data_IF_453230704838
#
_entry.id   IF_453230704838
#
_cell.length_a   1.000
_cell.length_b   1.000
_cell.length_c   1.000
_cell.angle_alpha   90.00
_cell.angle_beta   90.00
_cell.angle_gamma   90.00
#
_symmetry.space_group_name_H-M   'P 1'
#
loop_
_entity.id
_entity.type
_entity.pdbx_description
1 polymer ?
#
# COMPACT_ATOMS: atom_id res chain seq x y z
N UNK A 1 -19.41 -16.83 39.35
CA UNK A 1 -20.91 -17.07 38.38
C UNK A 1 -21.94 -15.82 38.38
N UNK A 2 -21.86 -15.43 37.54
CA UNK A 2 -22.76 -14.58 37.07
C UNK A 2 -22.36 -13.95 35.93
N UNK A 3 -23.55 -15.00 34.68
CA UNK A 3 -24.25 -14.97 33.96
C UNK A 3 -23.46 -14.09 32.52
N UNK A 4 -23.27 -14.98 31.75
CA UNK A 4 -23.35 -15.34 30.35
C UNK A 4 -25.22 -14.98 29.60
N UNK A 5 -25.42 -13.76 29.43
CA UNK A 5 -26.42 -13.86 28.58
C UNK A 5 -26.61 -12.22 27.38
N UNK A 6 -26.79 -12.48 26.11
CA UNK A 6 -27.40 -10.92 25.69
C UNK A 6 -26.90 -10.60 24.60
N UNK A 7 -25.84 -11.23 23.77
CA UNK A 7 -25.50 -10.68 22.48
C UNK A 7 -26.21 -11.81 21.66
N UNK A 8 -27.68 -11.76 21.41
CA UNK A 8 -28.40 -12.23 20.72
C UNK A 8 -28.45 -11.60 19.08
N UNK A 9 -27.43 -12.24 18.80
CA UNK A 9 -28.04 -12.61 17.10
C UNK A 9 -29.01 -11.49 16.22
N UNK A 10 -28.40 -10.32 16.28
CA UNK A 10 -29.35 -9.11 15.22
C UNK A 10 -28.85 -10.29 13.89
N UNK A 11 -30.44 -10.24 13.30
CA UNK A 11 -30.40 -10.79 12.33
C UNK A 11 -30.36 -10.30 10.94
N UNK A 12 -29.48 -10.43 10.10
CA UNK A 12 -29.10 -9.98 8.79
C UNK A 12 -30.01 -9.35 7.68
N UNK A 13 -31.25 -10.09 8.20
CA UNK A 13 -32.87 -9.45 7.36
C UNK A 13 -33.02 -8.17 8.15
N UNK A 14 -32.84 -7.60 9.48
CA UNK A 14 -33.46 -6.54 10.06
C UNK A 14 -31.82 -5.34 9.51
N UNK A 15 -31.25 -5.92 9.53
CA UNK A 15 -29.84 -4.85 9.08
C UNK A 15 -30.38 -4.57 7.67
N UNK A 16 -30.33 -5.53 6.70
CA UNK A 16 -31.04 -5.22 5.17
C UNK A 16 -32.17 -4.10 5.24
N UNK A 17 -33.13 -4.69 6.07
CA UNK A 17 -34.80 -3.92 5.86
C UNK A 17 -34.32 -2.38 6.61
N UNK A 18 -33.14 -2.37 7.86
CA UNK A 18 -33.14 -0.98 7.97
C UNK A 18 -32.34 -0.15 7.03
N UNK A 19 -31.14 -0.52 6.10
CA UNK A 19 -30.81 -0.29 5.25
C UNK A 19 -31.57 0.48 4.03
N UNK A 20 -32.59 -0.71 3.72
CA UNK A 20 -33.48 -0.12 2.74
C UNK A 20 -34.44 0.92 2.84
N UNK A 21 -34.82 0.94 4.33
CA UNK A 21 -35.65 2.00 4.95
C UNK A 21 -35.13 3.33 5.14
N UNK A 22 -33.86 3.37 5.04
CA UNK A 22 -32.70 4.78 5.51
C UNK A 22 -32.91 5.04 3.99
N UNK A 23 -32.40 4.06 2.82
CA UNK A 23 -32.31 4.78 1.22
C UNK A 23 -33.93 4.98 0.68
N UNK A 24 -35.25 4.95 1.09
CA UNK A 24 -36.17 5.72 0.67
C UNK A 24 -37.10 6.42 1.46
N UNK A 25 -36.80 7.30 2.70
CA UNK A 25 -37.19 8.41 3.28
C UNK A 25 -38.36 8.41 3.63
N UNK A 26 -38.98 7.27 4.07
CA UNK A 26 -40.49 7.06 5.02
C UNK A 26 -40.45 7.37 6.42
N UNK A 27 -41.85 7.14 6.92
CA UNK A 27 -41.73 7.61 8.33
C UNK A 27 -41.18 6.41 9.63
N UNK A 28 -40.83 6.86 10.46
CA UNK A 28 -40.25 6.12 11.69
C UNK A 28 -41.93 5.53 12.27
N UNK A 29 -41.61 3.99 12.79
CA UNK A 29 -42.80 3.74 13.64
C UNK A 29 -42.38 3.87 15.43
N UNK A 30 -43.54 4.06 16.25
CA UNK A 30 -43.26 4.83 17.62
C UNK A 30 -42.25 3.80 18.47
N UNK A 31 -41.37 4.12 19.19
CA UNK A 31 -41.04 3.80 20.58
C UNK A 31 -39.36 3.39 20.99
N UNK A 32 -39.06 4.37 20.76
CA UNK A 32 -37.80 3.69 20.71
C UNK A 32 -37.28 5.78 20.50
N UNK A 33 -36.79 6.35 22.02
CA UNK A 33 -35.80 7.31 22.35
C UNK A 33 -34.78 7.46 22.22
N UNK A 34 -34.41 7.23 20.65
CA UNK A 34 -33.18 7.21 19.64
C UNK A 34 -32.95 8.15 18.56
N UNK A 35 -31.72 9.27 18.65
CA UNK A 35 -31.71 9.94 18.03
C UNK A 35 -31.90 9.97 16.25
N UNK A 36 -32.71 10.63 15.84
CA UNK A 36 -32.95 11.23 14.43
C UNK A 36 -31.65 11.23 13.84
N UNK A 37 -30.94 10.38 12.78
CA UNK A 37 -29.38 10.32 12.26
C UNK A 37 -29.83 11.61 10.86
N UNK A 38 -28.38 12.59 11.24
CA UNK A 38 -28.56 13.54 10.20
C UNK A 38 -27.60 13.33 9.58
N UNK A 39 -26.83 12.59 9.18
CA UNK A 39 -24.95 12.60 9.02
C UNK A 39 -24.85 11.73 7.84
N UNK A 40 -24.07 12.09 6.65
CA UNK A 40 -23.61 10.83 6.14
C UNK A 40 -22.47 9.93 6.46
N UNK A 41 -21.86 10.39 7.81
CA UNK A 41 -21.30 9.62 8.68
C UNK A 41 -21.42 8.15 9.34
N UNK A 42 -22.87 8.06 9.60
CA UNK A 42 -23.23 7.01 9.89
C UNK A 42 -23.79 5.72 9.09
N UNK A 43 -23.85 6.45 7.30
CA UNK A 43 -24.08 5.70 6.57
C UNK A 43 -22.94 4.86 6.28
N UNK A 44 -21.39 5.11 5.86
CA UNK A 44 -20.05 4.43 6.32
C UNK A 44 -20.11 3.50 7.47
N UNK A 45 -20.45 3.99 8.24
CA UNK A 45 -20.24 3.25 9.69
C UNK A 45 -21.12 1.90 9.89
N UNK A 46 -22.61 2.33 9.28
CA UNK A 46 -23.69 1.20 8.93
C UNK A 46 -23.06 0.42 8.08
N UNK A 47 -22.50 0.30 7.00
CA UNK A 47 -22.14 -0.28 5.96
C UNK A 47 -20.78 -1.16 6.21
N UNK A 48 -19.90 -0.62 7.04
CA UNK A 48 -18.63 -0.66 7.13
C UNK A 48 -18.94 -2.24 8.37
N UNK A 49 -20.15 -1.89 9.22
CA UNK A 49 -20.21 -2.65 10.16
C UNK A 49 -20.86 -4.18 9.80
N UNK A 50 -21.87 -3.95 8.71
CA UNK A 50 -22.22 -4.74 7.49
C UNK A 50 -21.44 -5.87 6.71
N UNK A 51 -20.39 -5.18 6.11
CA UNK A 51 -18.67 -6.19 5.78
C UNK A 51 -17.92 -7.09 7.10
N UNK A 52 -18.04 -6.08 8.03
CA UNK A 52 -17.28 -7.07 9.39
C UNK A 52 -18.27 -7.58 10.17
N UNK A 53 -19.51 -7.47 10.17
CA UNK A 53 -20.69 -8.61 10.27
C UNK A 53 -20.52 -10.87 9.85
N UNK A 54 -20.59 -11.32 10.24
CA UNK A 54 -20.08 -12.51 10.15
C UNK A 54 -20.62 -13.36 9.06
N UNK A 55 -21.55 -12.90 8.67
CA UNK A 55 -22.82 -13.55 8.03
C UNK A 55 -22.77 -13.05 6.59
N UNK A 56 -22.10 -12.11 6.00
CA UNK A 56 -22.24 -11.46 4.92
C UNK A 56 -21.37 -12.69 3.93
N UNK A 57 -22.23 -12.28 2.41
CA UNK A 57 -21.63 -13.54 1.27
C UNK A 57 -20.39 -13.08 0.82
N UNK A 58 -19.37 -13.09 0.53
CA UNK A 58 -17.94 -12.82 -0.09
C UNK A 58 -17.77 -12.06 -1.13
N UNK A 59 -18.95 -12.15 -1.81
CA UNK A 59 -19.24 -10.92 -2.75
C UNK A 59 -19.74 -9.71 -2.33
N UNK A 60 -20.42 -10.22 -1.70
CA UNK A 60 -20.95 -8.36 -1.12
C UNK A 60 -19.96 -7.82 -0.34
N UNK A 61 -19.33 -8.33 0.66
CA UNK A 61 -18.00 -7.64 1.15
C UNK A 61 -17.32 -7.40 0.29
N UNK A 62 -17.16 -7.75 -0.90
CA UNK A 62 -15.70 -7.16 -1.85
C UNK A 62 -16.67 -6.32 -2.91
N UNK A 63 -17.90 -6.21 -2.95
CA UNK A 63 -18.28 -5.27 -3.59
C UNK A 63 -18.22 -3.96 -2.71
N UNK A 64 -19.34 -3.80 -1.31
CA UNK A 64 -18.71 -2.79 0.01
C UNK A 64 -17.38 -2.61 0.01
N UNK A 65 -16.32 -2.96 0.21
CA UNK A 65 -15.11 -2.77 0.24
C UNK A 65 -14.78 -1.56 -1.33
N UNK A 66 -15.20 -2.42 -1.76
CA UNK A 66 -14.87 -1.33 -3.49
C UNK A 66 -15.64 -0.13 -3.71
N UNK A 67 -16.73 0.00 -2.96
CA UNK A 67 -17.88 1.01 -2.58
C UNK A 67 -17.09 1.90 -1.76
N UNK A 68 -17.04 1.53 -0.84
CA UNK A 68 -16.46 2.43 0.87
C UNK A 68 -15.30 3.22 0.07
N UNK A 69 -14.00 2.83 -0.50
CA UNK A 69 -12.82 2.89 -0.95
C UNK A 69 -13.20 4.00 -2.45
N UNK A 70 -14.54 3.83 -2.91
CA UNK A 70 -14.90 5.10 -4.03
C UNK A 70 -14.86 5.89 -3.17
N UNK A 71 -16.28 5.51 -2.56
CA UNK A 71 -16.48 6.84 -1.53
C UNK A 71 -16.04 8.01 -1.48
N UNK A 72 -14.99 7.65 -0.31
CA UNK A 72 -13.74 7.75 0.66
C UNK A 72 -13.17 8.97 -0.47
N UNK A 73 -13.08 8.27 -2.21
CA UNK A 73 -12.03 9.07 -2.81
C UNK A 73 -12.63 10.06 -2.98
N UNK A 74 -13.98 9.75 -3.40
CA UNK A 74 -14.93 10.94 -4.12
C UNK A 74 -15.09 12.25 -2.85
N UNK A 75 -15.29 11.95 -1.81
CA UNK A 75 -15.37 12.65 -0.75
C UNK A 75 -14.15 13.20 -0.88
N UNK A 76 -12.57 13.24 -0.97
CA UNK A 76 -11.69 13.72 -1.06
C UNK A 76 -11.24 14.25 -2.18
N UNK A 77 -12.28 14.27 -3.28
CA UNK A 77 -11.62 14.97 -4.76
C UNK A 77 -11.52 16.07 -4.75
N UNK A 78 -12.23 16.64 -4.16
CA UNK A 78 -12.69 18.00 -4.02
C UNK A 78 -11.61 19.11 -3.00
N UNK A 79 -11.26 18.19 -2.12
CA UNK A 79 -10.43 18.98 -1.25
C UNK A 79 -10.18 17.55 0.13
N UNK A 80 -9.02 17.48 1.08
CA UNK A 80 -8.92 16.58 1.88
C UNK A 80 -9.37 17.05 3.33
N UNK A 81 -10.62 16.28 3.39
CA UNK A 81 -11.70 16.26 4.66
C UNK A 81 -10.40 15.83 5.94
N UNK A 82 -9.61 16.17 6.89
CA UNK A 82 -8.40 15.75 7.50
C UNK A 82 -9.26 15.12 8.91
N UNK A 83 -10.76 15.69 9.36
CA UNK A 83 -11.39 15.59 10.46
C UNK A 83 -11.69 14.15 10.18
N UNK A 84 -12.90 13.77 9.00
CA UNK A 84 -13.32 12.37 8.65
C UNK A 84 -11.93 11.57 8.43
N UNK A 85 -11.14 12.10 7.74
CA UNK A 85 -9.74 10.97 8.04
C UNK A 85 -9.41 10.72 8.82
N UNK A 86 -9.42 11.64 10.23
CA UNK A 86 -8.83 10.84 11.41
C UNK A 86 -9.65 10.08 12.03
N UNK A 87 -10.79 10.20 12.41
CA UNK A 87 -11.76 9.56 12.55
C UNK A 87 -12.34 8.39 12.35
N UNK A 88 -12.03 8.00 10.91
CA UNK A 88 -11.62 6.98 10.02
C UNK A 88 -11.12 5.97 10.31
N UNK A 89 -9.91 6.27 9.79
CA UNK A 89 -8.04 6.28 10.56
C UNK A 89 -8.58 5.40 11.81
N UNK A 90 -9.06 5.99 12.73
CA UNK A 90 -8.93 5.66 14.60
C UNK A 90 -9.84 4.51 14.07
N UNK A 91 -11.65 4.79 13.80
CA UNK A 91 -11.77 3.37 13.76
C UNK A 91 -10.85 1.91 13.05
N UNK A 92 -10.84 2.41 12.12
CA UNK A 92 -9.87 1.05 11.18
C UNK A 92 -9.00 0.76 12.23
N UNK A 93 -8.02 1.33 12.86
CA UNK A 93 -7.08 0.84 14.05
C UNK A 93 -7.70 -0.03 15.04
N UNK A 94 -8.69 0.57 15.41
CA UNK A 94 -9.48 -0.18 16.42
C UNK A 94 -9.74 -1.70 16.17
N UNK A 95 -10.43 -1.18 14.75
CA UNK A 95 -11.30 -3.31 13.86
C UNK A 95 -9.58 -3.62 13.59
N UNK A 96 -8.58 -2.98 13.51
CA UNK A 96 -7.21 -3.69 13.38
C UNK A 96 -6.73 -4.49 14.36
N UNK A 97 -6.65 -3.76 15.37
CA UNK A 97 -6.29 -4.33 17.38
C UNK A 97 -7.78 -5.23 17.68
N UNK A 98 -9.32 -5.72 17.24
CA UNK A 98 -10.05 -5.86 17.22
C UNK A 98 -9.52 -8.08 17.47
N UNK A 99 -10.37 -8.17 17.70
CA UNK A 99 -10.14 -10.14 18.22
C UNK A 99 -10.45 -10.98 16.75
N UNK A 100 -11.45 -10.08 15.71
CA UNK A 100 -11.96 -10.50 14.48
C UNK A 100 -11.19 -10.78 13.57
N UNK A 101 -10.50 -11.56 13.05
CA UNK A 101 -9.42 -11.67 12.29
C UNK A 101 -10.09 -11.68 10.55
N UNK A 102 -10.99 -11.48 10.16
CA UNK A 102 -11.92 -11.10 9.20
C UNK A 102 -12.55 -9.82 9.02
N UNK A 103 -12.61 -9.42 9.97
CA UNK A 103 -13.09 -7.40 10.15
C UNK A 103 -11.37 -6.79 10.22
N UNK A 104 -10.53 -7.59 10.82
CA UNK A 104 -8.86 -6.83 10.66
C UNK A 104 -8.18 -7.04 9.53
N UNK A 105 -8.86 -8.22 8.76
CA UNK A 105 -8.27 -8.40 7.38
C UNK A 105 -8.82 -7.55 6.10
N UNK A 106 -10.07 -7.26 6.39
CA UNK A 106 -10.25 -6.58 5.20
C UNK A 106 -10.32 -4.97 6.01
N UNK A 107 -10.09 -4.33 6.90
CA UNK A 107 -9.96 -3.28 7.32
C UNK A 107 -8.19 -2.51 7.04
N UNK A 108 -7.11 -3.86 7.14
CA UNK A 108 -5.55 -3.85 6.03
C UNK A 108 -5.87 -3.55 5.17
N UNK A 109 -6.59 -4.43 3.92
CA UNK A 109 -6.90 -4.17 2.87
C UNK A 109 -7.28 -2.74 2.06
N UNK A 110 -8.31 -2.63 3.05
CA UNK A 110 -9.19 -0.94 2.71
C UNK A 110 -8.01 0.16 2.97
N UNK A 111 -7.32 -0.12 3.70
CA UNK A 111 -6.25 1.02 4.08
C UNK A 111 -5.27 0.93 2.82
N UNK A 112 -4.74 -0.12 2.08
CA UNK A 112 -3.69 -0.42 1.44
C UNK A 112 -4.43 -0.16 0.71
N UNK A 113 -5.41 0.00 -0.34
CA UNK A 113 -6.54 0.55 -1.43
C UNK A 113 -6.26 1.70 -1.16
N UNK A 114 -6.96 2.30 -0.01
CA UNK A 114 -6.34 3.85 -0.10
C UNK A 114 -5.76 4.25 -0.20
N UNK A 115 -4.11 3.84 0.17
CA UNK A 115 -3.05 4.16 0.05
C UNK A 115 -2.18 4.20 -1.36
N UNK A 116 -2.90 2.93 -1.80
CA UNK A 116 -2.34 3.01 -3.55
C UNK A 116 -2.86 4.12 -3.96
N UNK A 117 -4.12 4.40 -3.95
CA UNK A 117 -5.32 5.84 -4.54
C UNK A 117 -4.41 7.15 -4.08
N UNK A 118 -3.33 7.49 -3.21
CA UNK A 118 -2.53 8.63 -2.99
C UNK A 118 -3.78 9.45 -1.91
N UNK A 119 -4.85 8.53 -1.23
CA UNK A 119 -5.79 9.57 -0.57
C UNK A 119 -5.29 9.93 0.46
N UNK A 120 -5.13 8.41 1.34
CA UNK A 120 -3.88 8.17 2.72
C UNK A 120 -2.59 8.34 2.44
N UNK A 121 -1.70 9.34 2.67
CA UNK A 121 -0.36 9.26 2.11
C UNK A 121 0.18 9.94 3.61
N UNK A 122 -0.03 9.53 4.48
CA UNK A 122 0.16 10.30 5.92
C UNK A 122 1.37 9.40 6.53
N UNK A 123 2.33 9.44 7.57
CA UNK A 123 3.35 9.27 8.47
C UNK A 123 2.47 8.05 9.38
N UNK A 124 0.96 8.25 9.78
CA UNK A 124 0.38 7.92 10.91
C UNK A 124 -0.41 6.50 10.34
N UNK A 125 -0.63 6.32 8.80
CA UNK A 125 -1.46 5.25 8.31
C UNK A 125 -0.31 4.59 7.88
N UNK A 126 1.20 4.42 7.63
CA UNK A 126 1.60 3.79 7.42
C UNK A 126 2.21 3.30 8.80
N UNK A 127 2.75 3.81 9.66
CA UNK A 127 2.72 3.41 11.38
C UNK A 127 1.59 2.58 11.82
N UNK A 128 0.19 2.65 11.34
CA UNK A 128 -0.85 1.63 11.41
C UNK A 128 -0.50 0.32 10.84
N UNK A 129 -0.39 0.22 9.63
CA UNK A 129 -0.08 -0.60 8.72
C UNK A 129 1.25 -1.25 8.96
N UNK A 130 2.37 -0.76 9.50
CA UNK A 130 3.32 -1.31 9.95
C UNK A 130 3.17 -2.09 11.55
N UNK A 131 2.26 -1.65 12.35
CA UNK A 131 1.93 -2.52 13.14
C UNK A 131 0.85 -3.75 12.74
N UNK A 132 -0.22 -3.78 11.80
CA UNK A 132 -0.63 -4.78 11.05
C UNK A 132 0.53 -6.44 10.16
N UNK A 133 2.05 -5.76 10.50
CA UNK A 133 3.21 -6.67 10.18
C UNK A 133 3.42 -7.60 11.55
N UNK A 134 2.90 -7.61 12.60
CA UNK A 134 3.01 -7.70 14.17
C UNK A 134 2.02 -8.89 14.27
N UNK A 135 1.01 -8.80 13.69
CA UNK A 135 -0.58 -9.93 14.28
C UNK A 135 0.28 -11.01 14.15
N UNK A 136 -1.05 -11.85 14.76
CA UNK A 136 -0.82 -12.90 14.91
C UNK A 136 -1.23 -13.95 13.77
N UNK A 137 -2.20 -13.36 13.39
CA UNK A 137 -2.62 -13.88 11.73
C UNK A 137 -1.52 -13.91 10.75
N UNK A 138 -1.14 -14.78 10.38
CA UNK A 138 -0.73 -14.88 9.45
C UNK A 138 -0.70 -14.81 7.90
N UNK A 139 -2.34 -14.31 7.50
CA UNK A 139 -2.94 -13.82 6.65
C UNK A 139 -2.48 -12.45 6.84
N UNK A 140 -2.82 -11.83 7.85
CA UNK A 140 -2.66 -10.40 7.69
C UNK A 140 -1.53 -9.75 7.90
N UNK A 141 -0.61 -10.28 8.18
CA UNK A 141 0.87 -10.10 8.38
C UNK A 141 1.51 -10.05 6.89
N UNK A 142 1.20 -11.24 6.16
CA UNK A 142 1.73 -11.20 4.93
C UNK A 142 0.93 -10.17 3.99
N UNK A 143 -0.38 -10.13 4.37
CA UNK A 143 -0.97 -9.01 3.03
C UNK A 143 -0.47 -7.64 3.50
N UNK A 144 0.40 -7.13 4.87
CA UNK A 144 1.67 -5.83 5.21
C UNK A 144 2.38 -6.18 4.65
N UNK A 145 3.07 -7.22 5.09
CA UNK A 145 4.59 -7.40 4.54
C UNK A 145 4.56 -7.32 2.88
N UNK A 146 3.63 -7.34 2.01
CA UNK A 146 3.65 -7.67 0.89
C UNK A 146 3.01 -5.66 0.14
N UNK A 147 2.35 -5.30 1.22
CA UNK A 147 2.44 -4.23 0.77
C UNK A 147 3.59 -3.19 0.87
N UNK A 148 4.68 -3.40 1.97
CA UNK A 148 5.79 -2.71 1.98
C UNK A 148 6.84 -3.28 0.85
N UNK A 149 6.65 -4.26 0.37
CA UNK A 149 7.66 -4.67 -0.77
C UNK A 149 6.67 -4.45 -2.20
N UNK A 150 5.45 -4.85 -2.45
CA UNK A 150 4.85 -4.87 -3.49
C UNK A 150 4.65 -3.45 -4.28
N UNK A 151 5.09 -2.41 -4.06
CA UNK A 151 5.07 -1.20 -4.78
C UNK A 151 6.55 -0.85 -5.89
N UNK A 152 7.17 -1.66 -6.35
CA UNK A 152 7.95 -1.83 -7.37
C UNK A 152 7.75 -3.08 -8.63
N UNK A 153 6.94 -3.65 -8.52
CA UNK A 153 6.65 -4.81 -9.37
C UNK A 153 5.01 -3.95 -10.17
N UNK A 154 4.34 -3.40 -9.57
CA UNK A 154 2.99 -2.74 -10.60
C UNK A 154 3.34 -1.60 -11.31
N UNK A 155 4.72 -1.07 -11.15
CA UNK A 155 5.01 0.60 -12.20
C UNK A 155 5.73 -0.03 -13.13
N UNK A 156 6.33 -1.40 -13.43
CA UNK A 156 7.22 -1.48 -14.26
C UNK A 156 6.44 -1.95 -16.03
N UNK A 157 4.91 -2.04 -15.73
CA UNK A 157 3.50 -2.58 -16.96
C UNK A 157 3.35 -1.66 -17.28
N UNK A 158 2.63 -0.20 -16.79
CA UNK A 158 2.36 0.92 -17.13
C UNK A 158 2.53 1.94 -17.52
N UNK A 159 3.88 2.13 -17.36
CA UNK A 159 4.95 3.22 -18.54
C UNK A 159 5.44 3.22 -19.80
N UNK A 160 5.11 1.45 -20.38
CA UNK A 160 5.69 1.88 -21.68
C UNK A 160 5.22 1.91 -22.68
N UNK A 161 5.14 3.72 -22.85
CA UNK A 161 5.48 4.24 -23.78
C UNK A 161 6.26 5.76 -23.77
N UNK A 162 7.23 4.66 -23.91
CA UNK A 162 8.92 5.15 -23.80
C UNK A 162 8.94 6.20 -25.18
N UNK A 163 8.47 6.93 -25.41
CA UNK A 163 8.72 7.92 -26.78
C UNK A 163 10.05 8.16 -26.53
N UNK A 164 10.93 7.66 -26.61
CA UNK A 164 12.68 8.36 -26.91
C UNK A 164 13.11 10.00 -26.95
N UNK A 165 13.22 10.08 -26.23
CA UNK A 165 13.75 11.27 -25.82
C UNK A 165 14.41 12.03 -27.87
N UNK A 166 14.94 11.26 -28.61
CA UNK A 166 15.22 11.28 -29.79
C UNK A 166 13.97 11.78 -30.54
N UNK A 167 12.78 11.17 -29.80
CA UNK A 167 11.91 11.08 -31.41
C UNK A 167 10.82 12.69 -31.09
N UNK A 168 11.16 13.62 -30.16
CA UNK A 168 10.80 14.42 -29.30
C UNK A 168 11.15 15.87 -30.43
N UNK A 169 13.14 15.33 -30.32
CA UNK A 169 13.74 16.19 -30.98
C UNK A 169 13.20 16.27 -32.72
N UNK A 170 13.12 14.34 -33.18
CA UNK A 170 12.88 14.31 -34.54
C UNK A 170 11.58 15.32 -35.10
N UNK A 171 10.31 15.36 -33.92
CA UNK A 171 9.18 15.73 -34.35
C UNK A 171 9.85 17.44 -34.05
N UNK A 172 10.43 18.30 -33.48
CA UNK A 172 10.70 19.13 -33.41
C UNK A 172 11.47 19.79 -34.75
N UNK A 173 12.58 19.00 -35.06
CA UNK A 173 12.89 19.00 -36.45
C UNK A 173 12.61 18.86 -37.67
N UNK A 174 11.46 18.02 -37.89
CA UNK A 174 10.30 17.96 -38.80
C UNK A 174 9.38 19.24 -38.80
N UNK A 175 8.96 19.40 -37.91
CA UNK A 175 8.23 20.95 -37.89
C UNK A 175 8.86 21.70 -38.41
N UNK A 176 10.11 22.23 -37.79
CA UNK A 176 10.83 23.36 -38.46
C UNK A 176 11.11 23.03 -40.19
N UNK A 177 11.36 21.75 -40.80
CA UNK A 177 12.07 21.60 -41.83
C UNK A 177 10.42 22.25 -43.15
N UNK A 178 9.67 21.66 -42.10
CA UNK A 178 8.36 21.76 -43.25
C UNK A 178 7.64 23.54 -43.18
N UNK A 179 8.13 24.24 -42.68
CA UNK A 179 8.14 25.77 -42.04
C UNK A 179 9.35 26.48 -43.28
N UNK A 180 10.00 25.76 -43.64
CA UNK A 180 11.31 26.47 -44.51
C UNK A 180 10.90 26.04 -46.18
N UNK A 181 10.14 24.86 -46.69
CA UNK A 181 9.76 24.89 -47.85
C UNK A 181 8.80 25.77 -48.34
N UNK A 182 7.99 26.69 -47.77
CA UNK A 182 6.67 27.52 -48.36
C UNK A 182 6.68 28.63 -47.09
N UNK A 183 5.64 29.83 -47.80
CA UNK A 183 5.72 31.11 -46.91
C UNK A 183 5.09 30.86 -46.09
N UNK A 184 5.66 32.17 -44.88
CA UNK A 184 5.03 31.55 -43.62
C UNK A 184 3.89 32.33 -43.32
N UNK A 185 2.97 31.82 -42.60
CA UNK A 185 1.62 31.85 -43.11
C UNK A 185 1.35 31.87 -41.64
N UNK A 186 0.49 32.98 -41.15
CA UNK A 186 0.04 33.42 -39.56
C UNK A 186 -0.49 31.77 -39.13
N UNK A 187 -1.25 30.85 -39.75
CA UNK A 187 -2.05 29.36 -39.31
C UNK A 187 -0.46 28.71 -39.05
N UNK A 188 0.26 28.69 -39.88
CA UNK A 188 1.57 27.80 -39.55
C UNK A 188 1.93 27.90 -38.09
N UNK A 189 2.09 29.00 -38.13
CA UNK A 189 2.84 29.98 -36.55
C UNK A 189 2.33 29.18 -35.66
N UNK A 190 0.79 29.05 -35.35
CA UNK A 190 -0.08 28.54 -34.33
C UNK A 190 -0.12 26.95 -34.25
N UNK A 191 0.11 26.66 -35.19
CA UNK A 191 1.11 25.07 -35.69
C UNK A 191 1.98 24.86 -34.68
N UNK A 192 3.33 25.63 -35.24
CA UNK A 192 4.19 25.43 -34.48
C UNK A 192 4.43 25.43 -32.84
N UNK A 193 3.56 26.79 -32.33
CA UNK A 193 3.33 27.28 -30.97
C UNK A 193 2.86 25.65 -30.34
N UNK A 194 1.98 25.11 -30.97
CA UNK A 194 1.19 23.97 -30.29
C UNK A 194 2.46 22.83 -30.33
N UNK A 195 2.75 22.59 -30.91
CA UNK A 195 4.20 21.95 -31.45
C UNK A 195 5.32 21.70 -29.96
N UNK A 196 5.33 22.98 -30.26
CA UNK A 196 6.39 23.67 -28.45
C UNK A 196 6.10 23.46 -27.51
N UNK A 197 4.25 23.48 -27.58
CA UNK A 197 4.07 23.65 -25.75
C UNK A 197 4.00 22.14 -25.28
N UNK A 198 3.36 21.42 -26.75
CA UNK A 198 3.59 19.76 -26.39
C UNK A 198 4.89 19.18 -26.07
N UNK A 199 5.59 19.73 -27.02
CA UNK A 199 7.32 18.61 -26.66
C UNK A 199 7.30 19.86 -24.71
N UNK A 200 7.35 20.84 -24.52
CA UNK A 200 8.10 21.61 -23.61
C UNK A 200 7.01 20.49 -22.09
N UNK A 201 5.46 20.61 -22.78
CA UNK A 201 4.63 19.53 -21.71
C UNK A 201 5.44 18.01 -21.50
N UNK A 202 5.67 17.64 -22.65
CA UNK A 202 6.34 16.25 -22.12
C UNK A 202 7.72 16.09 -21.50
N UNK A 203 8.67 17.07 -22.23
CA UNK A 203 10.31 17.11 -21.50
C UNK A 203 9.55 17.49 -19.88
N UNK A 204 8.72 18.55 -19.52
CA UNK A 204 8.17 19.12 -18.06
C UNK A 204 7.90 18.02 -17.51
N UNK A 205 6.96 16.73 -17.93
CA UNK A 205 6.75 15.51 -17.29
C UNK A 205 7.52 14.35 -16.88
N UNK A 206 8.52 14.67 -18.11
CA UNK A 206 9.93 13.91 -18.06
C UNK A 206 11.24 14.48 -16.79
N UNK A 207 11.63 15.70 -16.60
CA UNK A 207 12.20 16.01 -15.87
C UNK A 207 11.63 16.31 -14.56
N UNK A 208 9.73 16.40 -14.26
CA UNK A 208 9.31 16.02 -13.20
C UNK A 208 10.30 14.38 -12.22
N UNK A 209 11.31 15.00 -12.01
CA UNK A 209 12.30 13.99 -11.18
C UNK A 209 11.17 12.64 -11.04
N UNK A 210 12.02 11.52 -11.08
CA UNK A 210 12.23 10.26 -10.66
C UNK A 210 11.96 10.24 -9.34
N UNK A 211 10.46 10.32 -9.11
CA UNK A 211 10.15 10.60 -8.05
C UNK A 211 10.38 9.04 -7.71
N UNK A 212 11.21 9.23 -6.38
CA UNK A 212 11.69 8.18 -5.41
C UNK A 212 9.86 8.21 -4.78
N UNK A 213 8.84 8.15 -5.26
CA UNK A 213 7.32 7.91 -4.60
C UNK A 213 8.26 7.32 -3.12
N UNK A 214 7.64 8.33 -2.53
CA UNK A 214 8.17 8.18 -0.83
C UNK A 214 7.50 6.67 -0.72
N UNK A 215 8.95 6.23 -1.16
CA UNK A 215 8.32 4.20 -0.57
C UNK A 215 8.06 4.12 0.79
N UNK A 216 6.31 3.50 1.28
CA UNK A 216 6.13 3.18 2.30
C UNK A 216 7.25 3.43 3.76
N UNK A 217 8.19 2.70 3.32
CA UNK A 217 9.31 2.51 4.05
C UNK A 217 10.24 3.63 4.68
N UNK A 218 10.25 4.73 3.83
CA UNK A 218 10.57 6.32 4.10
C UNK A 218 9.47 6.49 5.33
N UNK A 219 8.12 6.60 5.00
CA UNK A 219 7.41 7.20 5.93
C UNK A 219 7.46 6.36 7.48
N UNK A 220 8.10 5.58 7.83
CA UNK A 220 8.02 4.79 9.12
C UNK A 220 8.70 5.42 10.10
N UNK A 221 8.17 5.66 11.31
CA UNK A 221 8.77 7.03 12.35
C UNK A 221 10.09 6.09 13.06
N UNK A 222 10.20 4.67 13.43
CA UNK A 222 11.37 4.01 14.06
C UNK A 222 11.71 2.62 13.08
N UNK A 223 12.49 2.90 11.97
CA UNK A 223 12.65 2.11 11.11
C UNK A 223 13.80 0.45 11.98
N UNK A 224 14.38 1.42 13.02
CA UNK A 224 15.37 -0.26 13.39
C UNK A 224 14.67 -0.44 14.49
N UNK A 225 13.56 -0.27 15.33
CA UNK A 225 12.73 -0.85 15.99
C UNK A 225 12.36 -2.30 14.96
N UNK A 226 11.31 -1.39 14.49
CA UNK A 226 10.94 -2.05 13.43
C UNK A 226 11.99 -3.61 12.83
N UNK A 227 12.76 -3.43 12.76
CA UNK A 227 13.47 -4.43 11.68
C UNK A 227 14.29 -4.95 13.25
N UNK A 228 14.52 -4.91 13.99
CA UNK A 228 14.98 -5.61 15.47
C UNK A 228 13.53 -6.63 15.47
N UNK A 229 12.54 -5.84 15.28
CA UNK A 229 11.59 -7.14 15.93
C UNK A 229 11.00 -8.06 15.46
N UNK A 230 11.15 -7.56 13.79
CA UNK A 230 10.72 -8.46 12.35
C UNK A 230 11.81 -9.54 12.98
N UNK A 231 12.92 -9.58 12.97
CA UNK A 231 14.04 -10.18 13.06
C UNK A 231 14.21 -10.98 14.51
N UNK A 232 13.79 -10.80 14.99
CA UNK A 232 13.44 -11.14 16.50
C UNK A 232 11.98 -12.17 16.26
N UNK A 233 11.14 -11.94 15.53
CA UNK A 233 10.07 -12.60 15.18
C UNK A 233 10.17 -13.80 14.17
N UNK A 234 11.28 -13.66 13.06
CA UNK A 234 11.51 -14.44 11.81
C UNK A 234 12.48 -15.65 12.13
N UNK A 235 13.22 -15.78 13.86
CA UNK A 235 14.06 -16.55 14.56
C UNK A 235 12.74 -17.41 14.79
N UNK A 236 11.87 -16.91 15.66
CA UNK A 236 10.89 -17.74 16.31
C UNK A 236 9.75 -18.21 15.33
N UNK A 237 9.94 -18.06 14.26
CA UNK A 237 8.64 -18.32 13.06
C UNK A 237 8.94 -19.59 12.38
N UNK A 238 7.75 -20.77 12.76
CA UNK A 238 7.94 -21.96 12.10
C UNK A 238 6.63 -21.60 11.02
N UNK A 239 6.94 -20.94 10.08
CA UNK A 239 6.02 -20.71 8.83
C UNK A 239 6.66 -21.34 7.06
N UNK A 240 5.67 -21.47 6.60
CA UNK A 240 6.48 -21.74 5.31
C UNK A 240 8.05 -20.71 4.92
N UNK A 241 8.66 -21.37 4.01
CA UNK A 241 9.68 -20.96 4.21
C UNK A 241 9.72 -19.08 3.00
N UNK A 242 8.77 -18.92 2.10
CA UNK A 242 8.02 -18.28 1.32
C UNK A 242 7.75 -17.21 1.96
N UNK A 243 7.43 -17.34 3.38
CA UNK A 243 6.93 -16.71 4.33
C UNK A 243 8.39 -15.81 5.14
N UNK A 244 8.74 -16.66 5.50
CA UNK A 244 10.30 -15.87 5.87
C UNK A 244 10.97 -15.70 4.92
N UNK A 245 11.25 -15.58 3.71
CA UNK A 245 11.65 -15.03 2.21
C UNK A 245 11.03 -13.60 2.45
N UNK A 246 10.02 -13.23 2.27
CA UNK A 246 8.91 -12.04 2.02
C UNK A 246 9.05 -11.45 3.52
N UNK A 247 9.31 -12.10 4.43
CA UNK A 247 9.78 -11.15 5.94
C UNK A 247 11.47 -10.98 5.59
N UNK A 248 12.24 -11.82 5.40
CA UNK A 248 13.92 -11.25 4.77
C UNK A 248 14.21 -9.98 4.24
N UNK A 249 13.41 -10.49 2.62
CA UNK A 249 13.06 -8.97 1.83
C UNK A 249 12.60 -8.07 2.43
N UNK A 250 11.69 -7.37 2.99
CA UNK A 250 11.51 -6.45 3.96
C UNK A 250 12.51 -5.67 5.13
N UNK A 251 13.16 -6.71 5.44
CA UNK A 251 14.40 -6.19 6.86
C UNK A 251 15.67 -6.26 5.71
N UNK A 252 15.90 -6.50 4.86
CA UNK A 252 16.79 -6.07 3.83
C UNK A 252 17.16 -4.66 2.99
N UNK A 253 15.63 -4.29 2.29
CA UNK A 253 15.55 -3.48 2.09
C UNK A 253 15.23 -1.82 3.59
N UNK A 254 14.85 -2.59 4.32
CA UNK A 254 14.93 -1.31 5.62
C UNK A 254 16.37 -1.21 5.91
N UNK A 255 17.17 -2.24 6.22
CA UNK A 255 18.47 -2.06 5.75
C UNK A 255 19.38 -1.07 4.92
N UNK A 256 18.68 -1.41 3.70
CA UNK A 256 19.25 -0.63 2.81
C UNK A 256 19.01 1.11 2.59
N UNK A 257 17.68 1.55 2.74
CA UNK A 257 17.03 2.25 2.81
C UNK A 257 17.53 3.64 4.08
N UNK A 258 17.51 2.83 5.16
CA UNK A 258 17.61 3.96 6.14
C UNK A 258 19.04 3.80 6.90
N UNK A 259 20.00 3.13 6.01
CA UNK A 259 21.20 2.55 6.70
C UNK A 259 21.66 1.76 8.44
N UNK A 260 20.48 0.88 8.38
CA UNK A 260 20.36 0.23 9.61
C UNK A 260 21.35 -0.66 9.85
N UNK A 261 22.23 -1.10 10.91
CA UNK A 261 23.05 -2.16 11.05
C UNK A 261 22.62 -3.11 11.84
N UNK A 262 22.36 -4.47 11.39
CA UNK A 262 21.57 -5.77 12.66
C UNK A 262 22.86 -6.80 12.38
N UNK A 263 23.66 -6.68 12.99
CA UNK A 263 24.54 -7.81 13.35
C UNK A 263 23.89 -9.60 12.76
N UNK A 264 22.95 -9.92 13.28
CA UNK A 264 22.44 -11.23 13.21
C UNK A 264 21.72 -11.83 12.26
N UNK A 265 21.31 -10.77 11.52
CA UNK A 265 21.18 -10.47 10.19
C UNK A 265 22.03 -11.21 9.12
N UNK A 266 23.01 -11.04 9.01
CA UNK A 266 24.12 -12.09 7.79
C UNK A 266 24.51 -13.21 7.98
N UNK A 267 24.59 -13.83 9.59
CA UNK A 267 24.78 -14.87 9.82
C UNK A 267 23.35 -15.54 9.59
N UNK A 268 22.18 -15.39 9.80
CA UNK A 268 20.97 -15.42 9.03
C UNK A 268 20.84 -15.46 7.54
N UNK A 269 21.32 -14.97 6.67
CA UNK A 269 21.29 -15.00 5.18
C UNK A 269 22.52 -16.61 5.16
N UNK A 270 23.18 -16.16 5.93
CA UNK A 270 24.75 -17.00 5.35
C UNK A 270 24.10 -18.32 5.34
N UNK A 271 23.13 -19.01 6.35
CA UNK A 271 22.71 -20.11 6.77
C UNK A 271 21.35 -20.64 5.86
N UNK A 272 20.94 -19.77 4.95
CA UNK A 272 20.02 -19.77 3.27
C UNK A 272 20.63 -19.76 2.35
N UNK A 273 22.31 -19.56 2.41
CA UNK A 273 23.10 -19.68 0.88
C UNK A 273 23.72 -20.87 1.20
N UNK A 274 22.85 -21.64 0.26
CA UNK A 274 23.19 -23.16 -0.20
C UNK A 274 23.23 -23.39 -1.80
N UNK A 275 23.61 -24.16 -2.47
CA UNK A 275 23.34 -23.92 -4.06
C UNK A 275 22.27 -24.73 -3.91
N UNK A 276 22.06 -25.91 -3.07
CA UNK A 276 20.40 -26.90 -3.63
C UNK A 276 19.22 -26.32 -2.76
N UNK A 277 18.98 -25.21 -2.41
CA UNK A 277 18.09 -24.46 -1.46
C UNK A 277 17.41 -23.80 -2.55
N UNK A 278 16.11 -23.37 -2.48
CA UNK A 278 14.78 -22.82 -3.94
C UNK A 278 15.31 -21.51 -3.09
N UNK A 279 15.03 -20.89 -4.36
CA UNK A 279 15.06 -19.33 -4.47
C UNK A 279 16.61 -18.60 -4.04
N UNK A 280 17.58 -19.48 -4.12
CA UNK A 280 18.92 -18.71 -3.32
C UNK A 280 19.32 -17.77 -4.47
N UNK A 281 19.03 -17.10 -5.66
CA UNK A 281 18.84 -16.00 -6.25
C UNK A 281 18.28 -15.29 -5.33
N UNK A 282 16.83 -15.15 -4.87
CA UNK A 282 16.62 -13.70 -4.31
C UNK A 282 17.16 -13.65 -2.71
N UNK A 283 17.51 -14.48 -1.69
CA UNK A 283 18.59 -14.40 -0.79
C UNK A 283 19.86 -13.61 -1.19
N UNK A 284 20.66 -13.49 -2.20
CA UNK A 284 21.36 -13.11 -2.71
C UNK A 284 21.20 -11.92 -3.12
N UNK A 285 20.01 -11.16 -3.21
CA UNK A 285 19.61 -9.62 -3.75
C UNK A 285 19.54 -9.02 -2.41
N UNK A 286 18.99 -9.99 -1.51
CA UNK A 286 18.68 -9.18 0.14
C UNK A 286 20.16 -9.32 0.50
N UNK A 287 21.14 -10.13 0.53
CA UNK A 287 22.77 -9.79 0.62
C UNK A 287 22.95 -8.90 0.36
N UNK A 288 23.13 -8.35 -1.13
CA UNK A 288 23.29 -7.24 -1.16
C UNK A 288 22.69 -5.96 -1.34
N UNK A 289 21.28 -6.15 -1.40
CA UNK A 289 20.27 -5.03 -0.31
C UNK A 289 20.87 -4.48 0.65
N UNK A 290 20.83 -5.39 1.68
CA UNK A 290 21.47 -4.55 3.30
C UNK A 290 22.80 -4.77 3.26
N UNK A 291 23.93 -4.76 2.21
CA UNK A 291 25.63 -3.94 2.05
C UNK A 291 25.56 -2.75 2.06
N UNK A 292 25.68 -2.36 3.02
CA UNK A 292 25.19 -0.57 3.19
C UNK A 292 26.85 0.08 4.00
N UNK A 293 27.39 0.68 3.65
CA UNK A 293 28.86 1.34 4.16
C UNK A 293 29.30 1.28 5.59
N UNK A 294 28.06 1.64 6.56
CA UNK A 294 28.36 1.00 7.59
C UNK A 294 28.29 0.30 8.46
N UNK A 295 27.97 -1.07 7.45
CA UNK A 295 28.54 -2.37 8.28
C UNK A 295 29.89 -2.83 8.24
N UNK A 296 30.47 -3.08 9.35
CA UNK A 296 31.53 -3.61 9.22
C UNK A 296 32.08 -4.73 8.28
N UNK A 297 33.20 -4.90 7.85
CA UNK A 297 33.29 -5.63 6.83
C UNK A 297 33.68 -6.99 7.28
N UNK A 298 34.09 -7.26 8.91
CA UNK A 298 34.01 -8.38 9.27
C UNK A 298 32.74 -9.37 9.26
N UNK A 299 31.57 -8.54 9.47
CA UNK A 299 30.23 -8.90 9.39
C UNK A 299 30.14 -10.01 7.71
N UNK A 300 30.65 -9.29 6.84
CA UNK A 300 30.05 -9.53 5.39
C UNK A 300 31.41 -10.64 4.93
N UNK A 301 32.29 -10.69 5.47
CA UNK A 301 33.46 -11.44 4.78
C UNK A 301 33.42 -12.87 5.13
N UNK A 302 32.23 -13.13 5.87
CA UNK A 302 31.85 -14.61 5.73
C UNK A 302 30.51 -15.16 4.83
N UNK A 303 30.42 -13.61 4.35
CA UNK A 303 29.49 -13.91 2.74
C UNK A 303 29.63 -14.22 1.57
N UNK A 304 30.53 -13.43 1.28
CA UNK A 304 31.54 -13.26 0.11
C UNK A 304 31.50 -14.71 -0.45
N UNK A 305 32.67 -15.43 0.48
CA UNK A 305 32.86 -16.68 -0.46
C UNK A 305 32.23 -17.59 -0.61
N UNK A 306 30.81 -17.13 0.29
CA UNK A 306 29.39 -18.28 0.20
C UNK A 306 28.86 -17.70 -1.17
N UNK A 307 28.94 -16.63 -1.69
CA UNK A 307 28.30 -15.91 -2.74
C UNK A 307 29.21 -16.35 -4.07
N UNK A 308 30.67 -16.68 -3.86
CA UNK A 308 31.59 -17.16 -5.03
C UNK A 308 31.12 -18.69 -4.70
N UNK A 309 30.90 -19.69 -4.05
CA UNK A 309 30.78 -21.12 -4.23
C UNK A 309 29.40 -21.14 -5.07
N UNK A 310 28.43 -20.22 -5.54
CA UNK A 310 26.96 -20.59 -5.86
C UNK A 310 26.71 -19.97 -7.30
N UNK A 311 28.06 -19.01 -7.56
CA UNK A 311 28.25 -18.19 -9.17
C UNK A 311 28.81 -19.44 -9.76
#
# INVERSE_FOLDING_TARGET
>A
MVSTAGLQVLDCDVSLSFFITLLKGGPVLPGQNERVPSGVDDHLEAAWFCVTSRNADKNLRQFLKQHIVTDIKNINSKGKNMKLNKELLNFMFEMLTSRHAIAAKTSLDVMIQLYNKRVWNDAKTVNILSMACFSKVTKIMVAAIKFFIGRDEEKTDETDSDSDPEDDQKVLKAARMSMKVNKKTKKKQRKMEKVKSVVKRNQKKKTTKVNFDFSALHLIHDPQDMADRLYKRLEKMNERFEVKLMTMDMISRLIGIHHLYIPNFYPLVQRFLFPHQREVTKVMVFAAQAAHAQVPPDDLEPVVPRLQTIS
#
